data_IF_061028427503
#
_entry.id   IF_061028427503
#
_cell.length_a   1.000
_cell.length_b   1.000
_cell.length_c   1.000
_cell.angle_alpha   90.00
_cell.angle_beta   90.00
_cell.angle_gamma   90.00
#
_symmetry.space_group_name_H-M   'P 1'
#
loop_
_entity.id
_entity.type
_entity.pdbx_description
1 polymer ?
#
# COMPACT_ATOMS: atom_id res chain seq x y z
N UNK A 1 5.36 26.74 41.38
CA UNK A 1 6.18 25.68 42.01
C UNK A 1 6.17 24.63 42.11
N UNK A 2 6.28 23.18 42.05
CA UNK A 2 6.60 21.62 42.06
C UNK A 2 6.93 21.74 43.20
N UNK A 3 6.06 20.92 44.18
CA UNK A 3 6.58 20.27 45.58
C UNK A 3 6.87 19.00 45.70
N UNK A 4 7.38 18.57 44.55
CA UNK A 4 7.55 17.41 44.43
C UNK A 4 9.03 16.42 43.47
N UNK A 5 10.04 16.40 44.03
CA UNK A 5 10.76 15.67 43.30
C UNK A 5 10.63 14.15 43.33
N UNK A 6 10.96 13.55 42.08
CA UNK A 6 10.74 12.24 41.69
C UNK A 6 12.01 12.15 41.23
N UNK A 7 12.49 10.62 42.04
CA UNK A 7 13.82 9.89 41.95
C UNK A 7 13.40 8.69 41.39
N UNK A 8 14.33 8.40 40.05
CA UNK A 8 14.03 7.16 39.57
C UNK A 8 15.31 6.44 39.41
N UNK A 9 15.99 5.39 39.23
CA UNK A 9 17.02 4.55 38.96
C UNK A 9 17.00 4.02 37.44
N UNK A 10 16.24 3.59 36.95
CA UNK A 10 15.90 3.09 35.90
C UNK A 10 15.31 4.41 34.71
N UNK A 11 15.40 4.30 33.48
CA UNK A 11 14.62 4.94 32.15
C UNK A 11 15.07 4.22 31.27
N UNK A 12 13.47 3.39 30.89
CA UNK A 12 13.09 2.41 30.10
C UNK A 12 12.71 3.68 28.97
N UNK A 13 13.28 3.21 28.00
CA UNK A 13 12.85 4.57 26.52
C UNK A 13 11.54 3.82 25.90
N UNK A 14 10.78 5.10 25.64
CA UNK A 14 9.21 4.51 24.92
C UNK A 14 9.56 4.30 23.46
N UNK A 15 8.73 3.85 23.10
CA UNK A 15 8.67 3.27 21.60
C UNK A 15 8.98 4.76 20.31
N UNK A 16 8.92 6.05 21.32
CA UNK A 16 8.95 7.56 20.59
C UNK A 16 8.05 7.41 19.73
N UNK A 17 7.71 8.49 18.85
CA UNK A 17 6.48 9.16 17.92
C UNK A 17 5.27 10.21 18.50
N UNK A 18 4.69 9.92 18.25
CA UNK A 18 3.26 11.27 18.19
C UNK A 18 2.19 10.41 18.54
N UNK A 19 1.35 10.48 19.69
CA UNK A 19 0.14 9.81 19.68
C UNK A 19 -0.75 9.73 18.34
N UNK A 20 -1.32 8.93 18.39
CA UNK A 20 -2.29 8.67 17.11
C UNK A 20 -3.24 9.17 17.54
N UNK A 21 -3.63 10.04 16.23
CA UNK A 21 -5.05 10.47 16.34
C UNK A 21 -4.61 12.10 15.72
N UNK A 22 -3.29 12.47 16.63
CA UNK A 22 -3.08 14.16 16.61
C UNK A 22 -3.21 14.73 15.35
N UNK A 23 -2.06 13.75 13.83
CA UNK A 23 -1.94 14.26 12.69
C UNK A 23 -3.13 13.66 11.53
N UNK A 24 -4.24 13.60 11.73
CA UNK A 24 -5.39 12.98 10.80
C UNK A 24 -4.99 11.62 10.49
N UNK A 25 -5.50 11.24 9.40
CA UNK A 25 -5.21 9.84 8.66
C UNK A 25 -4.75 9.98 6.98
N UNK A 26 -4.43 8.51 7.13
CA UNK A 26 -3.92 7.87 5.55
C UNK A 26 -4.44 6.74 5.18
N UNK A 27 -4.50 6.32 3.76
CA UNK A 27 -4.54 5.32 3.59
C UNK A 27 -3.41 4.65 2.86
N UNK A 28 -2.98 3.21 3.80
CA UNK A 28 -2.40 2.42 3.38
C UNK A 28 -2.57 1.77 2.29
N UNK A 29 -1.53 1.68 1.10
CA UNK A 29 -1.96 0.35 -0.21
C UNK A 29 -1.18 -0.88 0.43
N UNK A 30 -1.64 -1.88 0.92
CA UNK A 30 -1.22 -3.27 2.16
C UNK A 30 -1.23 -4.20 1.29
N UNK A 31 -0.18 -4.41 1.18
CA UNK A 31 0.36 -6.01 0.48
C UNK A 31 1.20 -6.95 1.58
N UNK A 32 1.05 -7.68 1.22
CA UNK A 32 1.64 -9.32 1.92
C UNK A 32 2.82 -9.09 1.76
N UNK A 33 3.79 -8.21 1.57
CA UNK A 33 5.10 -8.39 1.11
C UNK A 33 5.64 -7.66 2.48
N UNK A 34 6.72 -7.32 3.29
CA UNK A 34 7.54 -7.01 3.78
C UNK A 34 7.42 -5.55 4.33
N UNK A 35 7.64 -4.66 2.98
CA UNK A 35 7.93 -3.12 2.71
C UNK A 35 6.58 -2.21 3.01
N UNK A 36 5.52 -2.86 3.15
CA UNK A 36 4.01 -2.04 3.20
C UNK A 36 3.91 -2.09 4.72
N UNK A 37 3.64 -2.97 5.18
CA UNK A 37 3.31 -2.90 6.89
C UNK A 37 4.82 -1.88 7.94
N UNK A 38 5.69 -1.97 7.47
CA UNK A 38 6.78 -1.37 7.39
C UNK A 38 6.96 0.33 7.54
N UNK A 39 5.75 0.58 6.09
CA UNK A 39 5.26 2.23 5.82
C UNK A 39 4.51 2.47 6.65
N UNK A 40 3.53 1.56 6.87
CA UNK A 40 2.23 2.11 7.94
C UNK A 40 2.57 2.45 9.18
N UNK A 41 3.60 1.38 9.58
CA UNK A 41 4.33 1.59 11.25
C UNK A 41 4.85 2.64 11.18
N UNK A 42 5.56 3.13 10.36
CA UNK A 42 6.62 4.42 10.55
C UNK A 42 5.76 5.84 10.45
N UNK A 43 4.58 5.59 9.64
CA UNK A 43 3.58 6.85 9.46
C UNK A 43 2.44 7.13 10.83
N UNK A 44 2.78 5.82 11.39
CA UNK A 44 1.82 5.65 12.28
C UNK A 44 2.49 6.54 13.90
N UNK A 45 3.58 6.02 13.78
CA UNK A 45 4.45 6.68 14.83
C UNK A 45 4.47 8.40 14.67
N UNK A 46 4.39 8.89 13.31
CA UNK A 46 3.78 10.20 13.22
C UNK A 46 2.23 11.23 13.49
N UNK A 47 1.67 10.06 14.29
CA UNK A 47 0.29 10.18 15.15
C UNK A 47 -0.89 10.10 14.32
N UNK A 48 -0.46 9.68 12.56
CA UNK A 48 -1.34 9.47 11.90
C UNK A 48 -2.26 8.16 12.05
N UNK A 49 -3.73 8.26 12.27
CA UNK A 49 -4.61 7.21 11.65
C UNK A 49 -4.05 6.55 10.57
N UNK A 50 -3.97 5.07 10.11
CA UNK A 50 -3.98 4.24 9.13
C UNK A 50 -4.99 3.83 8.95
N UNK A 51 -5.87 3.38 7.81
CA UNK A 51 -7.10 3.16 7.00
C UNK A 51 -5.93 2.54 6.18
N UNK A 52 -6.43 1.00 5.60
CA UNK A 52 -5.56 0.31 5.01
C UNK A 52 -6.60 -0.09 3.74
N UNK A 53 -6.42 -0.24 1.78
CA UNK A 53 -6.71 -0.73 1.23
C UNK A 53 -5.57 -1.81 0.53
N UNK A 54 -6.50 -2.99 0.67
CA UNK A 54 -5.93 -4.42 -0.23
C UNK A 54 -6.57 -4.58 -1.86
N UNK A 55 -5.52 -5.31 -2.34
CA UNK A 55 -6.25 -5.50 -3.88
C UNK A 55 -6.37 -7.31 -4.04
N UNK A 56 -7.48 -7.54 -4.02
CA UNK A 56 -7.38 -9.36 -4.24
C UNK A 56 -8.00 -9.40 -5.37
N UNK A 57 -7.39 -10.91 -6.22
CA UNK A 57 -7.73 -11.05 -7.83
C UNK A 57 -8.12 -12.42 -7.52
N UNK A 58 -8.88 -13.01 -6.86
CA UNK A 58 -9.56 -14.60 -7.15
C UNK A 58 -9.70 -14.69 -8.27
N UNK A 59 -9.54 -15.97 -9.29
CA UNK A 59 -8.90 -16.92 -8.17
C UNK A 59 -7.34 -17.04 -8.29
N UNK A 60 -6.84 -16.01 -8.73
CA UNK A 60 -5.51 -16.10 -9.12
C UNK A 60 -4.41 -15.97 -7.60
N UNK A 61 -5.26 -14.80 -7.15
CA UNK A 61 -4.97 -14.83 -5.86
C UNK A 61 -5.65 -15.70 -4.13
N UNK A 62 -4.70 -16.32 -3.43
CA UNK A 62 -5.32 -17.27 -2.87
C UNK A 62 -6.61 -16.84 -1.38
N UNK A 63 -7.57 -17.33 -0.96
CA UNK A 63 -7.80 -16.96 0.67
C UNK A 63 -7.03 -16.80 1.17
N UNK A 64 -5.63 -17.26 1.39
CA UNK A 64 -4.64 -17.72 1.90
C UNK A 64 -3.56 -16.35 2.03
N UNK A 65 -3.39 -15.65 0.96
CA UNK A 65 -2.85 -14.18 0.89
C UNK A 65 -4.09 -13.43 0.69
N UNK A 66 -5.09 -13.37 1.08
CA UNK A 66 -5.88 -12.39 1.52
C UNK A 66 -5.86 -12.77 3.34
N UNK A 67 -5.89 -13.61 4.15
CA UNK A 67 -5.90 -13.48 5.68
C UNK A 67 -4.43 -13.49 5.70
N UNK A 68 -3.36 -13.40 5.11
CA UNK A 68 -1.80 -13.02 5.31
C UNK A 68 -2.04 -11.74 5.32
N UNK A 69 -2.35 -10.86 4.54
CA UNK A 69 -2.81 -9.48 4.49
C UNK A 69 -3.47 -9.06 5.64
N UNK A 70 -4.45 -9.26 6.14
CA UNK A 70 -5.37 -9.19 7.55
C UNK A 70 -4.54 -9.37 8.83
N UNK A 71 -3.58 -10.76 8.68
CA UNK A 71 -2.85 -10.79 10.06
C UNK A 71 -1.63 -9.81 10.19
N UNK A 72 -1.43 -8.81 8.66
CA UNK A 72 -0.33 -7.94 8.80
C UNK A 72 -0.96 -6.74 9.51
N UNK A 73 -2.34 -6.69 8.85
CA UNK A 73 -2.80 -5.54 9.60
C UNK A 73 -3.50 -5.43 11.01
N UNK A 74 -3.36 -6.71 11.13
CA UNK A 74 -3.46 -6.61 12.81
C UNK A 74 -2.31 -6.56 13.97
N UNK A 75 -1.53 -6.64 13.04
CA UNK A 75 -0.31 -6.74 13.62
C UNK A 75 0.47 -5.21 13.87
N UNK A 76 0.54 -4.28 12.88
CA UNK A 76 0.40 -3.03 12.67
C UNK A 76 -0.35 -2.22 13.19
N UNK A 77 -1.88 -2.42 13.60
CA UNK A 77 -2.71 -2.35 14.41
C UNK A 77 -2.42 -2.08 15.71
N UNK A 78 -1.18 -3.05 16.68
CA UNK A 78 -1.02 -2.54 17.88
C UNK A 78 -0.24 -1.58 17.74
N UNK A 79 0.19 -1.23 16.65
CA UNK A 79 0.81 0.63 16.70
C UNK A 79 -0.08 1.41 16.16
N UNK A 80 -0.71 1.78 15.49
CA UNK A 80 -1.73 2.36 15.16
C UNK A 80 -2.83 2.87 15.91
N UNK A 81 -3.59 1.65 16.20
CA UNK A 81 -5.32 1.42 16.94
C UNK A 81 -5.58 0.49 15.51
N UNK A 82 -6.91 0.55 15.98
CA UNK A 82 -8.03 -0.38 14.45
C UNK A 82 -7.64 0.17 13.54
N UNK A 83 -7.61 -0.50 12.41
CA UNK A 83 -7.30 -0.55 10.91
C UNK A 83 -8.63 -0.70 10.14
N UNK A 84 -9.32 0.41 9.61
CA UNK A 84 -10.27 -0.04 8.77
C UNK A 84 -9.80 -0.79 7.32
N UNK A 85 -9.74 -2.17 7.45
CA UNK A 85 -9.04 -2.78 5.66
C UNK A 85 -10.23 -2.45 4.67
N UNK A 86 -9.66 -1.96 3.65
CA UNK A 86 -10.68 -2.30 2.67
C UNK A 86 -10.14 -3.16 1.34
N UNK A 87 -11.00 -4.53 1.47
CA UNK A 87 -10.71 -5.68 0.45
C UNK A 87 -11.21 -5.21 -0.81
N UNK A 88 -10.59 -5.12 -1.85
CA UNK A 88 -11.03 -4.63 -3.19
C UNK A 88 -10.77 -5.98 -4.03
N UNK A 89 -11.58 -6.28 -4.73
CA UNK A 89 -12.02 -7.59 -6.03
C UNK A 89 -11.06 -6.68 -7.41
N UNK A 90 -9.72 -6.61 -7.68
CA UNK A 90 -9.42 -6.23 -8.49
C UNK A 90 -9.06 -7.08 -9.95
N UNK A 91 -9.81 -8.23 -9.87
CA UNK A 91 -9.54 -9.46 -11.24
C UNK A 91 -9.99 -9.05 -12.39
N UNK A 92 -11.64 -8.59 -12.44
CA UNK A 92 -11.90 -7.93 -13.88
C UNK A 92 -11.43 -6.35 -14.19
N UNK A 93 -10.66 -6.00 -13.81
CA UNK A 93 -10.15 -4.73 -13.68
C UNK A 93 -8.53 -5.54 -14.53
N UNK A 94 -7.80 -6.31 -13.61
CA UNK A 94 -6.80 -6.41 -14.11
C UNK A 94 -6.69 -7.45 -15.24
N UNK A 95 -7.65 -7.93 -15.59
CA UNK A 95 -7.54 -9.40 -16.67
C UNK A 95 -8.07 -8.14 -17.93
N UNK A 96 -8.91 -7.24 -17.58
CA UNK A 96 -9.45 -5.61 -18.87
C UNK A 96 -8.11 -5.30 -19.28
N UNK A 97 -7.27 -5.00 -18.33
CA UNK A 97 -6.03 -4.32 -18.84
C UNK A 97 -5.14 -5.19 -19.52
N UNK A 98 -5.00 -6.63 -19.27
CA UNK A 98 -4.30 -7.57 -19.78
C UNK A 98 -4.42 -7.81 -21.31
N UNK A 99 -5.63 -7.85 -21.47
CA UNK A 99 -6.43 -7.88 -22.98
C UNK A 99 -6.29 -6.64 -23.72
N UNK A 100 -6.38 -5.48 -22.99
CA UNK A 100 -6.24 -4.61 -24.02
C UNK A 100 -5.20 -3.74 -24.06
N UNK A 101 -4.18 -3.92 -22.73
CA UNK A 101 -2.46 -3.11 -22.92
C UNK A 101 -1.51 -4.36 -23.06
N UNK A 102 -0.12 -3.02 -23.23
CA UNK A 102 0.93 -3.81 -24.02
C UNK A 102 1.03 -4.73 -22.32
N UNK A 103 1.69 -5.68 -22.87
CA UNK A 103 2.02 -6.49 -21.60
C UNK A 103 3.15 -5.70 -20.74
N UNK A 104 4.38 -5.33 -21.34
CA UNK A 104 5.21 -4.64 -20.94
C UNK A 104 4.75 -3.39 -19.81
N UNK A 105 3.55 -2.92 -20.10
CA UNK A 105 3.45 -1.38 -19.53
C UNK A 105 2.42 -1.93 -18.56
N UNK A 106 1.84 -2.80 -18.31
CA UNK A 106 0.44 -3.61 -17.33
C UNK A 106 1.09 -3.36 -16.19
N UNK A 107 2.23 -3.81 -15.26
CA UNK A 107 2.61 -3.16 -13.97
C UNK A 107 2.13 -1.98 -13.82
N UNK A 108 2.89 -1.05 -14.73
CA UNK A 108 2.89 0.06 -14.86
C UNK A 108 0.86 1.34 -14.45
N UNK A 109 0.00 0.16 -15.77
CA UNK A 109 -0.72 1.28 -16.07
C UNK A 109 -1.94 0.50 -14.51
N UNK A 110 -1.78 -1.34 -14.42
CA UNK A 110 -2.33 -2.03 -13.08
C UNK A 110 -2.05 -0.97 -11.45
N UNK A 111 -0.88 -0.62 -11.41
CA UNK A 111 -0.42 0.59 -10.35
C UNK A 111 -1.03 1.86 -9.92
N UNK A 112 -1.44 2.18 -11.79
CA UNK A 112 -2.06 3.68 -11.73
C UNK A 112 -3.34 3.60 -11.35
N UNK A 113 -4.06 2.41 -11.74
CA UNK A 113 -5.77 2.17 -11.07
C UNK A 113 -5.72 1.49 -9.73
N UNK A 114 -4.36 0.96 -9.24
CA UNK A 114 -4.64 0.77 -7.60
C UNK A 114 -4.44 2.40 -6.98
N UNK A 115 -3.45 3.05 -7.27
CA UNK A 115 -3.38 4.18 -6.93
C UNK A 115 -4.80 5.15 -7.01
N UNK A 116 -5.40 5.29 -8.26
CA UNK A 116 -6.55 6.21 -8.04
C UNK A 116 -7.46 5.17 -7.27
N UNK A 117 -8.06 4.38 -7.49
CA UNK A 117 -8.94 3.38 -6.48
C UNK A 117 -8.81 3.53 -4.51
N UNK A 118 -7.50 4.03 -4.35
CA UNK A 118 -6.72 3.80 -3.51
C UNK A 118 -7.01 5.36 -2.66
N UNK A 119 -7.24 6.56 -4.00
CA UNK A 119 -7.55 7.70 -3.35
C UNK A 119 -8.71 8.14 -3.07
N UNK A 120 -9.54 7.18 -4.19
CA UNK A 120 -11.20 7.74 -4.32
C UNK A 120 -11.79 7.16 -2.89
N UNK A 121 -11.31 5.89 -2.36
CA UNK A 121 -11.32 5.02 -0.86
C UNK A 121 -10.97 6.02 0.13
N UNK A 122 -9.75 6.68 0.08
CA UNK A 122 -9.14 7.45 1.01
C UNK A 122 -10.03 8.93 1.14
N UNK A 123 -10.16 9.49 0.29
CA UNK A 123 -11.42 10.76 0.09
C UNK A 123 -12.89 10.58 0.59
N UNK A 124 -13.41 8.99 0.25
CA UNK A 124 -14.22 8.53 1.26
C UNK A 124 -14.13 8.23 2.76
N UNK A 125 -13.15 8.07 3.33
CA UNK A 125 -13.03 7.73 4.42
C UNK A 125 -12.25 8.65 5.30
N UNK A 126 -12.63 10.21 4.30
CA UNK A 126 -11.41 11.62 5.22
C UNK A 126 -9.97 11.23 5.18
N UNK A 127 -9.50 10.60 4.41
CA UNK A 127 -7.84 10.39 4.89
C UNK A 127 -7.09 11.97 3.78
N UNK A 128 -6.08 11.90 4.50
CA UNK A 128 -5.59 13.32 3.89
C UNK A 128 -4.25 13.00 2.49
N UNK A 129 -3.96 11.81 2.54
CA UNK A 129 -2.80 10.98 2.17
C UNK A 129 -3.08 9.81 1.80
N UNK A 130 -2.00 9.34 0.85
CA UNK A 130 -1.62 7.57 0.27
C UNK A 130 -0.33 7.44 1.39
N UNK A 131 -0.19 5.82 1.58
CA UNK A 131 1.26 5.40 1.88
C UNK A 131 1.25 4.36 1.29
N UNK A 132 2.57 4.21 0.71
CA UNK A 132 3.07 3.48 0.18
C UNK A 132 4.57 2.77 0.31
N UNK A 133 4.62 1.36 0.48
CA UNK A 133 5.90 0.94 0.96
C UNK A 133 6.88 0.83 -0.17
N UNK A 134 6.96 1.44 -1.09
CA UNK A 134 7.79 1.66 -2.39
C UNK A 134 9.37 2.10 -1.70
N UNK A 135 10.15 1.60 -2.37
CA UNK A 135 12.03 1.95 -2.15
C UNK A 135 12.14 2.13 -3.33
N UNK A 136 13.64 2.53 -3.92
CA UNK A 136 13.82 3.03 -5.27
C UNK A 136 14.56 1.94 -5.52
N UNK A 137 13.99 1.12 -6.86
CA UNK A 137 15.42 0.18 -7.42
C UNK A 137 15.36 -1.15 -6.82
N UNK A 138 14.14 -1.31 -6.08
CA UNK A 138 14.24 -3.04 -5.45
C UNK A 138 13.44 -4.09 -6.86
N UNK A 139 12.50 -3.21 -7.15
CA UNK A 139 12.03 -3.73 -8.16
C UNK A 139 12.07 -2.99 -9.79
N UNK A 140 11.60 -3.34 -10.92
CA UNK A 140 11.38 -3.06 -12.14
C UNK A 140 10.27 -1.68 -12.36
N UNK A 141 8.97 -1.83 -11.42
CA UNK A 141 8.16 -0.91 -11.35
C UNK A 141 8.64 0.21 -9.74
N UNK A 142 9.24 0.14 -9.65
CA UNK A 142 9.78 0.80 -8.35
C UNK A 142 11.16 2.09 -8.93
N UNK A 143 11.34 2.04 -10.07
CA UNK A 143 12.37 3.01 -10.74
C UNK A 143 12.13 4.77 -10.50
N UNK A 144 12.62 5.92 -10.33
CA UNK A 144 12.13 7.25 -10.46
C UNK A 144 11.14 7.42 -11.77
N UNK A 145 11.58 6.98 -12.78
CA UNK A 145 10.34 7.12 -13.77
C UNK A 145 9.36 6.28 -13.60
N UNK A 146 9.30 5.52 -13.02
CA UNK A 146 7.85 4.46 -12.55
C UNK A 146 7.15 4.69 -11.75
N UNK A 147 7.51 5.75 -10.56
CA UNK A 147 6.93 6.21 -9.12
C UNK A 147 6.59 8.17 -10.12
N UNK A 148 7.37 8.71 -10.68
CA UNK A 148 6.37 9.57 -11.85
C UNK A 148 5.11 9.40 -11.89
N UNK A 149 5.10 8.41 -13.30
CA UNK A 149 4.13 8.23 -13.82
C UNK A 149 3.17 7.45 -13.04
N UNK A 150 3.02 6.74 -11.91
CA UNK A 150 2.22 6.03 -11.06
C UNK A 150 1.75 7.50 -9.84
N UNK A 151 2.80 8.27 -9.86
CA UNK A 151 2.05 9.46 -8.57
C UNK A 151 1.01 10.05 -9.38
N UNK A 152 1.17 10.64 -10.86
CA UNK A 152 0.38 11.58 -11.90
C UNK A 152 -0.68 11.06 -11.91
N UNK A 153 -2.10 10.03 -11.13
CA UNK A 153 -2.98 9.60 -10.81
C UNK A 153 -3.74 10.47 -9.96
N UNK A 154 -2.67 10.96 -8.67
CA UNK A 154 -3.32 11.09 -7.40
C UNK A 154 -2.86 12.86 -7.44
N UNK A 155 -4.03 12.71 -6.34
CA UNK A 155 -4.42 14.83 -6.35
C UNK A 155 -3.80 14.77 -4.89
N UNK A 156 -4.42 13.55 -3.71
CA UNK A 156 -3.61 13.48 -2.37
C UNK A 156 -1.84 13.44 -2.43
N UNK A 157 -1.37 14.06 -1.39
CA UNK A 157 0.49 13.08 -1.04
C UNK A 157 0.46 12.12 -1.27
N UNK A 158 1.35 11.38 -1.59
CA UNK A 158 1.46 9.99 -1.16
C UNK A 158 3.07 9.98 -0.23
N UNK A 159 3.04 9.31 0.85
CA UNK A 159 3.85 9.20 1.79
C UNK A 159 4.73 7.78 1.26
N UNK A 160 5.85 8.35 0.99
CA UNK A 160 6.65 7.03 0.86
C UNK A 160 8.01 6.79 1.73
N UNK A 161 7.29 6.45 3.49
CA UNK A 161 8.88 6.42 4.07
C UNK A 161 9.98 5.64 4.11
N UNK A 162 10.01 5.19 3.32
CA UNK A 162 10.84 3.54 3.02
C UNK A 162 11.78 3.88 1.54
N UNK A 163 11.58 5.27 1.26
CA UNK A 163 12.24 5.47 -0.01
C UNK A 163 13.48 5.19 -0.74
N UNK A 164 13.94 5.82 0.23
CA UNK A 164 15.50 5.45 0.24
C UNK A 164 16.13 4.44 0.97
N UNK A 165 15.23 3.90 1.59
CA UNK A 165 15.87 2.39 2.63
C UNK A 165 16.68 1.35 1.68
N UNK A 166 17.58 0.62 1.98
CA UNK A 166 18.15 -1.11 2.08
C UNK A 166 16.99 -1.73 2.44
N UNK A 167 17.05 -2.55 1.70
CA UNK A 167 16.39 -4.05 1.94
C UNK A 167 16.26 -4.42 3.44
N UNK A 168 17.66 -4.73 3.83
CA UNK A 168 17.58 -4.81 5.26
C UNK A 168 17.61 -3.59 6.11
N UNK A 169 17.51 -2.72 6.25
CA UNK A 169 17.00 -1.55 6.99
C UNK A 169 15.20 -1.91 7.15
N UNK A 170 14.77 -2.08 5.98
CA UNK A 170 13.20 -3.04 6.07
C UNK A 170 13.01 -4.13 6.80
N UNK A 171 13.79 -4.97 6.89
CA UNK A 171 13.47 -6.31 7.16
C UNK A 171 13.97 -5.86 9.29
N UNK A 172 14.65 -5.07 9.27
CA UNK A 172 15.66 -5.33 10.62
C UNK A 172 14.14 -4.53 11.40
N UNK A 173 13.66 -3.74 10.82
CA UNK A 173 12.07 -2.89 11.01
C UNK A 173 10.94 -3.74 11.31
N UNK A 174 10.45 -4.72 10.40
CA UNK A 174 9.68 -5.38 10.27
C UNK A 174 9.62 -6.96 11.37
N UNK A 175 10.46 -7.02 11.36
CA UNK A 175 11.33 -8.19 12.55
C UNK A 175 10.96 -7.31 13.81
N UNK A 176 11.65 -5.82 14.12
CA UNK A 176 11.48 -5.28 15.65
C UNK A 176 9.87 -5.13 15.66
N UNK A 177 8.77 -4.89 14.81
CA UNK A 177 7.32 -5.08 14.83
C UNK A 177 6.71 -6.11 15.36
N UNK A 178 7.04 -7.46 14.60
CA UNK A 178 7.07 -8.62 14.49
C UNK A 178 5.86 -8.88 13.45
N UNK A 179 6.01 -8.52 12.13
CA UNK A 179 5.62 -8.56 10.89
C UNK A 179 6.45 -9.39 9.64
N UNK A 180 7.52 -9.56 10.68
CA UNK A 180 8.70 -10.50 9.38
C UNK A 180 7.69 -11.71 8.89
N UNK A 181 7.84 -12.62 9.98
CA UNK A 181 7.59 -13.72 9.75
C UNK A 181 6.05 -14.45 8.73
N UNK A 182 5.11 -13.76 8.84
CA UNK A 182 3.96 -13.25 8.71
C UNK A 182 4.16 -12.91 6.80
N UNK A 183 5.41 -11.60 6.35
CA UNK A 183 5.30 -11.30 5.67
C UNK A 183 6.36 -12.02 4.26
N UNK A 184 6.76 -13.18 5.30
CA UNK A 184 7.96 -13.92 3.86
C UNK A 184 7.08 -15.34 4.05
N UNK A 185 5.98 -15.48 4.02
CA UNK A 185 4.64 -17.04 3.89
C UNK A 185 4.46 -16.36 2.46
N UNK A 186 4.62 -18.18 1.85
CA UNK A 186 4.50 -17.96 0.10
C UNK A 186 3.24 -17.92 -0.58
N UNK A 187 2.48 -16.86 -0.20
CA UNK A 187 1.14 -16.87 -0.94
C UNK A 187 1.89 -15.19 -1.75
N UNK A 188 0.97 -15.20 -3.08
CA UNK A 188 1.54 -14.26 -3.57
C UNK A 188 0.48 -13.11 -3.81
N UNK A 189 0.97 -11.79 -3.93
CA UNK A 189 -0.12 -10.72 -4.13
C UNK A 189 -0.59 -10.57 -5.54
N UNK A 190 -1.32 -9.94 -6.08
CA UNK A 190 -1.89 -9.61 -7.46
C UNK A 190 -1.29 -9.33 -8.40
N UNK A 191 -0.26 -8.32 -7.54
CA UNK A 191 0.51 -7.53 -8.78
C UNK A 191 1.89 -8.84 -9.54
N UNK A 192 1.92 -10.05 -8.71
CA UNK A 192 3.29 -10.83 -9.32
C UNK A 192 2.30 -11.83 -10.19
N UNK A 193 0.61 -12.00 -10.41
CA UNK A 193 0.51 -12.87 -11.24
C UNK A 193 0.95 -12.64 -12.80
N UNK A 194 0.76 -11.45 -13.42
CA UNK A 194 0.85 -11.18 -14.77
C UNK A 194 2.08 -9.86 -15.22
N UNK A 195 3.26 -10.69 -14.18
CA UNK A 195 4.25 -9.64 -14.53
C UNK A 195 5.17 -10.16 -16.20
N UNK A 196 5.22 -8.63 -16.90
CA UNK A 196 5.82 -9.17 -18.33
C UNK A 196 7.55 -10.05 -18.00
N UNK A 197 7.89 -10.74 -18.88
CA UNK A 197 9.36 -11.28 -18.99
C UNK A 197 10.51 -9.95 -19.11
N UNK A 198 9.61 -8.74 -19.67
CA UNK A 198 10.30 -7.40 -19.82
C UNK A 198 9.50 -6.43 -19.38
N UNK A 199 9.30 -5.91 -18.34
CA UNK A 199 8.78 -4.84 -17.74
C UNK A 199 9.42 -3.39 -18.12
N UNK A 200 8.81 -2.51 -18.54
CA UNK A 200 9.08 -1.46 -18.83
C UNK A 200 9.97 -0.76 -17.58
N UNK A 201 10.81 -0.22 -17.58
CA UNK A 201 11.94 0.66 -16.11
C UNK A 201 11.93 2.22 -16.41
N UNK A 202 11.38 2.36 -17.50
CA UNK A 202 11.58 3.79 -17.96
C UNK A 202 10.25 4.40 -18.80
N UNK A 203 8.75 4.36 -18.32
CA UNK A 203 7.71 4.16 -19.04
C UNK A 203 7.84 6.21 -19.02
N UNK A 204 7.24 5.89 -20.44
CA UNK A 204 6.70 7.42 -20.83
C UNK A 204 5.30 7.40 -20.54
N UNK A 205 4.91 8.78 -19.54
CA UNK A 205 3.53 9.13 -19.53
C UNK A 205 2.80 8.93 -20.97
N UNK A 206 2.75 9.85 -21.68
CA UNK A 206 1.97 10.07 -22.84
C UNK A 206 1.82 8.30 -23.56
N UNK A 207 2.60 7.78 -23.52
CA UNK A 207 2.46 6.18 -24.12
C UNK A 207 1.51 5.27 -23.18
N UNK A 208 1.80 5.63 -21.80
CA UNK A 208 1.09 5.09 -20.63
C UNK A 208 -0.41 5.24 -20.98
N UNK A 209 -0.45 6.50 -20.63
CA UNK A 209 -1.80 7.08 -21.19
C UNK A 209 -2.81 6.78 -22.54
N UNK A 210 -1.79 6.89 -23.78
CA UNK A 210 -2.28 6.22 -24.80
C UNK A 210 -2.79 4.58 -24.63
N UNK A 211 -2.02 3.92 -23.69
CA UNK A 211 -2.24 2.34 -23.21
C UNK A 211 -4.11 2.84 -23.18
N UNK A 212 -3.79 3.56 -21.95
CA UNK A 212 -5.22 4.12 -21.02
C UNK A 212 -6.63 4.10 -21.79
N UNK A 213 -6.05 4.86 -22.73
CA UNK A 213 -7.55 5.00 -23.59
C UNK A 213 -7.78 4.12 -24.30
N UNK A 214 -7.20 3.37 -24.37
CA UNK A 214 -8.24 1.47 -24.84
C UNK A 214 -9.32 1.03 -23.62
N UNK A 215 -8.77 1.44 -22.36
CA UNK A 215 -9.72 0.73 -21.18
C UNK A 215 -11.16 1.82 -20.95
N UNK A 216 -11.45 2.95 -21.99
CA UNK A 216 -11.72 3.69 -21.72
C UNK A 216 -13.27 3.64 -21.83
N UNK A 217 -14.08 2.65 -22.10
CA UNK A 217 -15.28 1.95 -22.66
C UNK A 217 -15.75 1.17 -21.15
N UNK A 218 -14.83 0.85 -20.52
CA UNK A 218 -15.60 -0.52 -19.46
C UNK A 218 -14.86 0.28 -17.84
N UNK A 219 -13.66 1.01 -18.17
CA UNK A 219 -12.83 0.73 -16.83
C UNK A 219 -13.65 1.81 -15.38
N UNK A 220 -14.02 2.93 -15.62
CA UNK A 220 -14.85 3.61 -14.90
C UNK A 220 -15.90 2.61 -14.10
N UNK A 221 -16.78 1.68 -14.83
CA UNK A 221 -17.82 1.06 -14.21
C UNK A 221 -17.08 0.32 -13.36
N UNK A 222 -16.22 -0.63 -13.77
CA UNK A 222 -15.61 -1.62 -13.31
C UNK A 222 -14.70 -1.24 -12.03
N UNK A 223 -13.97 0.04 -11.96
CA UNK A 223 -13.21 0.79 -11.12
C UNK A 223 -14.86 0.89 -9.98
N UNK A 224 -15.91 1.86 -10.31
CA UNK A 224 -17.51 1.87 -9.09
C UNK A 224 -17.81 0.73 -8.26
N UNK A 225 -17.47 -0.63 -9.70
CA UNK A 225 -18.21 -1.65 -9.20
C UNK A 225 -17.15 -1.94 -8.23
N UNK A 226 -15.65 -2.06 -8.21
CA UNK A 226 -14.88 -3.07 -7.36
C UNK A 226 -15.01 -2.11 -6.26
N UNK A 227 -15.03 -0.82 -6.08
CA UNK A 227 -14.95 0.38 -4.67
C UNK A 227 -16.61 0.07 -4.08
N UNK A 228 -17.74 -0.16 -4.98
CA UNK A 228 -19.28 -0.20 -4.10
C UNK A 228 -19.22 -1.98 -3.73
N UNK A 229 -18.60 -2.74 -3.98
CA UNK A 229 -18.34 -4.18 -3.49
C UNK A 229 -16.89 -4.29 -2.71
N UNK A 230 -16.39 -3.41 -2.25
CA UNK A 230 -15.71 -3.65 -1.22
C UNK A 230 -15.84 -3.88 -0.31
N UNK A 231 -14.70 -5.42 0.22
CA UNK A 231 -15.55 -5.59 2.00
C UNK A 231 -14.77 -5.09 2.63
N UNK A 232 -15.41 -4.65 3.87
CA UNK A 232 -14.59 -3.87 4.71
C UNK A 232 -14.57 -4.73 5.81
N UNK A 233 -12.95 -5.06 6.71
CA UNK A 233 -12.51 -5.86 7.81
C UNK A 233 -12.30 -4.29 9.03
N UNK A 234 -12.36 -5.06 9.98
CA UNK A 234 -11.70 -4.21 10.86
C UNK A 234 -10.70 -5.14 11.88
N UNK A 235 -9.48 -4.52 12.16
CA UNK A 235 -8.02 -5.13 12.06
C UNK A 235 -7.59 -4.27 13.36
#
# INVERSE_FOLDING_TARGET
VRSKINIYSLVIPGPGGMPVGTNGKAMLLLSGGIDSPVAGYMISKRGVIIEAVYFHAPPYTSERAKQKVIDLAKQVARYSGPIKLHVVNFTDIQLYIYDKCPHEELTIIMRRYMMKIAEDLAKKDECLGLITGESIGQVASQTVHSLAVTNEVCTLPVFRPVIGFDKQDIVDISQKIGTFETSIQPYEDCCTIFVAKHPVTKPNLDLIRRSEKKLAEGIEEMIKTAEETAEVIWC
#
